data_IF_149928875734
#
_entry.id   IF_149928875734
#
_cell.length_a   1.000
_cell.length_b   1.000
_cell.length_c   1.000
_cell.angle_alpha   90.00
_cell.angle_beta   90.00
_cell.angle_gamma   90.00
#
_symmetry.space_group_name_H-M   'P 1'
#
loop_
_entity.id
_entity.type
_entity.pdbx_description
1 polymer ?
#
# COMPACT_ATOMS: atom_id res chain seq x y z
N UNK A 1 -16.47 -4.05 33.02
CA UNK A 1 -15.71 -3.21 32.23
C UNK A 1 -14.55 -4.61 31.71
N UNK A 2 -14.08 -4.74 30.82
CA UNK A 2 -13.41 -5.45 29.96
C UNK A 2 -12.09 -5.49 29.61
N UNK A 3 -10.26 -5.95 29.90
CA UNK A 3 -9.54 -4.95 29.84
C UNK A 3 -9.41 -5.45 28.33
N UNK A 4 -9.25 -3.96 27.45
CA UNK A 4 -8.69 -4.49 25.99
C UNK A 4 -6.91 -3.76 25.87
N UNK A 5 -6.63 -4.93 24.92
CA UNK A 5 -4.75 -4.09 24.41
C UNK A 5 -5.44 -4.02 23.41
N UNK A 6 -4.93 -2.39 23.54
CA UNK A 6 -4.98 -1.30 22.11
C UNK A 6 -3.68 -1.34 21.64
N UNK A 7 -3.12 -2.28 20.95
CA UNK A 7 -1.78 -1.90 19.67
C UNK A 7 -1.93 -1.10 18.62
N UNK A 8 -1.67 0.35 19.58
CA UNK A 8 -1.04 1.46 18.73
C UNK A 8 0.00 1.04 17.68
N UNK A 9 -0.30 1.39 16.13
CA UNK A 9 0.28 1.32 15.56
C UNK A 9 0.87 2.58 14.41
N UNK A 10 1.61 2.58 14.35
CA UNK A 10 2.18 3.94 13.65
C UNK A 10 3.40 4.13 12.53
N UNK A 11 3.76 5.06 11.44
CA UNK A 11 4.79 5.47 10.90
C UNK A 11 5.67 6.20 11.33
N UNK A 12 7.13 5.74 11.57
CA UNK A 12 7.92 6.36 12.08
C UNK A 12 8.54 7.34 11.21
N UNK A 13 9.37 8.18 11.08
CA UNK A 13 10.39 8.84 10.17
C UNK A 13 11.92 8.51 9.60
N UNK A 14 11.85 7.62 9.49
CA UNK A 14 12.62 7.10 8.70
C UNK A 14 12.82 7.10 7.05
N UNK A 15 14.10 8.04 6.55
CA UNK A 15 13.63 8.02 4.75
C UNK A 15 14.69 7.48 3.85
N UNK A 16 14.23 6.73 2.78
CA UNK A 16 13.15 7.57 1.86
C UNK A 16 12.35 6.25 2.70
N UNK A 17 12.22 5.00 2.92
CA UNK A 17 11.01 4.64 3.35
C UNK A 17 10.81 4.46 4.92
N UNK A 18 9.14 4.70 5.59
CA UNK A 18 8.93 4.81 6.67
C UNK A 18 9.22 3.44 7.49
N UNK A 19 9.36 2.92 8.52
CA UNK A 19 8.78 1.58 9.07
C UNK A 19 7.61 1.82 9.78
N UNK A 20 7.23 0.51 9.88
CA UNK A 20 5.70 0.28 10.87
C UNK A 20 6.60 0.52 12.41
N UNK A 21 5.84 0.56 13.50
CA UNK A 21 5.97 0.74 14.77
C UNK A 21 4.73 0.56 15.80
N UNK A 22 5.08 -0.43 16.34
CA UNK A 22 3.75 -0.66 17.19
C UNK A 22 4.05 -0.64 19.02
N UNK A 23 2.71 0.01 19.78
CA UNK A 23 3.07 -0.79 21.26
C UNK A 23 1.68 -0.77 22.08
N UNK A 24 1.44 -1.29 22.61
CA UNK A 24 0.15 -1.98 23.76
C UNK A 24 -0.11 -1.25 24.81
N UNK A 25 -1.06 -0.34 24.61
CA UNK A 25 -2.21 0.51 25.84
C UNK A 25 -3.11 -0.67 26.15
N UNK A 26 -3.51 -0.72 27.63
CA UNK A 26 -4.49 -1.15 28.55
C UNK A 26 -5.40 -0.48 29.00
N UNK A 27 -6.45 -0.74 28.71
CA UNK A 27 -7.74 0.19 28.95
C UNK A 27 -8.72 -0.88 29.32
N UNK A 28 -9.92 -0.22 30.25
CA UNK A 28 -10.76 -0.81 30.18
C UNK A 28 -12.41 -0.55 29.67
N UNK A 29 -13.18 -0.66 29.05
CA UNK A 29 -14.48 -0.46 28.26
C UNK A 29 -15.30 -2.08 28.34
N UNK A 30 -16.88 -1.14 28.16
CA UNK A 30 -17.88 -2.32 28.55
C UNK A 30 -17.88 -2.96 27.35
N UNK A 31 -17.82 -3.07 25.91
CA UNK A 31 -17.92 -3.53 24.94
C UNK A 31 -16.19 -3.24 23.92
N UNK A 32 -16.46 -3.86 22.75
CA UNK A 32 -15.33 -3.37 21.91
C UNK A 32 -15.47 -2.01 21.79
N UNK A 33 -14.22 -0.86 21.92
CA UNK A 33 -14.25 0.59 21.66
C UNK A 33 -14.73 0.84 20.02
N UNK A 34 -14.89 1.84 20.08
CA UNK A 34 -14.94 3.06 19.13
C UNK A 34 -13.63 3.58 19.33
N UNK A 35 -13.98 4.19 17.65
CA UNK A 35 -12.70 5.26 17.46
C UNK A 35 -12.67 6.45 18.57
N UNK A 36 -13.64 7.02 18.71
CA UNK A 36 -13.76 8.10 19.26
C UNK A 36 -13.17 8.33 20.98
N UNK A 37 -13.77 7.18 21.53
CA UNK A 37 -13.06 6.34 23.02
C UNK A 37 -12.03 6.09 23.26
N UNK A 38 -10.94 6.42 21.92
CA UNK A 38 -9.74 5.79 22.39
C UNK A 38 -9.21 7.20 22.71
N UNK A 39 -7.94 7.10 23.57
CA UNK A 39 -7.04 8.20 24.25
C UNK A 39 -5.98 8.38 22.99
N UNK A 40 -5.26 9.61 22.48
CA UNK A 40 -3.98 9.88 22.56
C UNK A 40 -3.04 9.37 23.28
N UNK A 41 -1.95 9.29 22.68
CA UNK A 41 -0.92 8.63 23.36
C UNK A 41 0.21 9.07 22.86
N UNK A 42 1.20 9.55 24.04
CA UNK A 42 2.31 9.61 23.21
C UNK A 42 3.31 9.02 23.26
N UNK A 43 4.34 9.06 22.50
CA UNK A 43 5.74 8.13 22.13
C UNK A 43 7.13 9.14 22.23
N UNK A 44 8.15 8.63 22.47
CA UNK A 44 9.64 9.11 22.16
C UNK A 44 10.26 8.77 20.82
N UNK A 45 9.89 10.32 19.73
CA UNK A 45 10.06 10.34 18.41
C UNK A 45 11.48 10.57 18.58
N UNK A 46 12.39 10.59 19.29
CA UNK A 46 14.01 10.26 19.12
C UNK A 46 14.26 8.96 18.40
N UNK A 47 14.02 7.94 19.05
CA UNK A 47 14.11 6.87 18.51
C UNK A 47 13.56 6.02 17.43
N UNK A 48 12.68 7.29 16.98
CA UNK A 48 11.88 6.91 15.55
C UNK A 48 12.20 7.78 14.22
N UNK A 49 13.27 8.85 14.69
CA UNK A 49 13.82 9.71 13.38
C UNK A 49 12.94 10.94 13.14
N UNK A 50 11.90 11.21 14.57
CA UNK A 50 11.14 12.05 14.47
C UNK A 50 10.72 13.12 14.98
N UNK A 51 12.19 13.47 16.49
CA UNK A 51 12.44 14.20 16.72
C UNK A 51 13.61 14.51 17.14
N UNK A 52 14.56 15.68 17.97
CA UNK A 52 15.59 15.64 18.38
C UNK A 52 15.80 15.40 20.23
N UNK A 53 16.38 15.04 20.66
CA UNK A 53 16.45 13.84 22.02
C UNK A 53 16.36 14.89 23.08
N UNK A 54 16.40 16.08 23.02
CA UNK A 54 15.87 16.99 23.92
C UNK A 54 14.25 17.60 24.35
N UNK A 55 13.77 17.43 22.84
CA UNK A 55 12.41 17.70 23.00
C UNK A 55 11.78 16.72 22.28
N UNK A 56 11.62 15.42 22.45
CA UNK A 56 11.32 14.02 21.68
C UNK A 56 9.83 13.63 21.58
N UNK A 57 9.20 14.52 22.53
CA UNK A 57 7.64 13.97 22.51
C UNK A 57 7.15 14.23 21.01
N UNK A 58 6.33 13.05 20.80
CA UNK A 58 5.65 12.74 19.50
C UNK A 58 4.20 12.12 19.81
N UNK A 59 2.71 12.82 19.39
CA UNK A 59 1.79 12.42 20.01
C UNK A 59 0.68 11.39 18.80
N UNK A 60 0.12 10.21 19.42
CA UNK A 60 -0.23 9.22 18.33
C UNK A 60 -1.86 9.19 18.64
N UNK A 61 -2.16 9.69 17.55
CA UNK A 61 -3.67 10.16 17.35
C UNK A 61 -4.10 8.79 16.59
N UNK A 62 -5.45 8.18 17.62
CA UNK A 62 -6.10 7.27 16.50
C UNK A 62 -7.00 7.63 15.15
N UNK A 63 -6.66 7.13 14.23
CA UNK A 63 -7.45 7.57 13.12
C UNK A 63 -8.17 5.56 12.35
N UNK A 64 -7.93 4.89 13.22
CA UNK A 64 -8.92 3.91 12.53
C UNK A 64 -8.53 2.76 13.74
N UNK A 65 -9.74 1.79 13.87
CA UNK A 65 -9.78 1.18 14.81
C UNK A 65 -10.21 -0.74 14.25
N UNK A 66 -9.77 -1.99 14.76
CA UNK A 66 -9.93 -3.02 13.97
C UNK A 66 -9.64 -3.95 15.25
N UNK A 67 -10.72 -5.01 15.02
CA UNK A 67 -10.34 -6.01 16.21
C UNK A 67 -9.00 -7.18 15.84
N UNK A 68 -7.92 -7.44 17.01
CA UNK A 68 -7.16 -8.26 16.48
C UNK A 68 -6.99 -9.29 16.93
N UNK A 69 -7.15 -9.98 15.50
CA UNK A 69 -8.12 -11.79 15.96
C UNK A 69 -6.95 -12.72 16.03
N UNK A 70 -5.12 -12.22 16.63
CA UNK A 70 -4.26 -12.78 17.37
C UNK A 70 -4.25 -12.93 18.71
N UNK A 71 -4.77 -11.90 19.12
CA UNK A 71 -4.99 -11.80 20.98
C UNK A 71 -6.49 -11.31 21.13
N UNK A 72 -6.14 -12.28 22.41
CA UNK A 72 -7.63 -12.30 23.47
C UNK A 72 -7.69 -10.91 23.76
N UNK A 73 -9.12 -10.14 23.28
CA UNK A 73 -9.39 -8.46 23.76
C UNK A 73 -8.38 -7.56 22.75
N UNK A 74 -7.93 -8.03 21.98
CA UNK A 74 -7.25 -7.21 21.14
C UNK A 74 -7.90 -6.23 20.24
N UNK A 75 -7.33 -4.79 20.08
CA UNK A 75 -7.51 -4.10 19.03
C UNK A 75 -6.64 -3.46 18.62
N UNK A 76 -6.37 -3.87 17.49
CA UNK A 76 -5.25 -2.48 16.60
C UNK A 76 -5.60 -1.31 16.11
N UNK A 77 -4.74 -0.33 16.31
CA UNK A 77 -5.06 1.09 16.32
C UNK A 77 -4.29 1.66 15.44
N UNK A 78 -4.62 1.92 14.42
CA UNK A 78 -4.32 3.02 13.18
C UNK A 78 -3.80 3.91 13.81
N UNK A 79 -2.71 4.77 13.39
CA UNK A 79 -2.96 6.17 14.40
C UNK A 79 -1.63 7.11 12.92
N UNK A 80 -2.13 8.34 13.32
CA UNK A 80 -1.34 9.52 13.23
C UNK A 80 -0.59 10.07 13.60
N UNK A 81 0.56 10.54 13.27
CA UNK A 81 1.80 10.98 13.95
C UNK A 81 1.41 13.00 13.87
N UNK A 82 1.49 13.18 15.04
CA UNK A 82 1.34 14.98 15.37
C UNK A 82 2.34 15.37 15.97
N UNK A 83 2.79 16.47 16.11
CA UNK A 83 3.24 17.14 16.85
C UNK A 83 3.04 17.28 18.66
N UNK A 84 3.63 17.60 19.49
CA UNK A 84 3.67 17.52 20.95
C UNK A 84 1.77 18.51 21.02
N UNK A 85 1.86 19.00 20.69
CA UNK A 85 0.55 19.69 20.60
C UNK A 85 -0.68 18.98 20.29
N UNK A 86 -0.71 17.96 20.03
CA UNK A 86 -2.04 16.82 19.22
C UNK A 86 -2.73 16.96 18.48
N UNK A 87 -2.27 18.43 18.12
CA UNK A 87 -3.34 19.01 17.00
C UNK A 87 -2.73 19.45 15.98
N UNK A 88 -1.24 19.37 15.45
CA UNK A 88 -0.81 19.99 14.26
C UNK A 88 -0.06 18.32 13.49
N UNK A 89 -0.22 18.06 12.62
CA UNK A 89 0.37 16.62 11.60
C UNK A 89 2.08 16.77 11.96
N UNK A 90 2.53 16.18 12.55
CA UNK A 90 4.06 16.07 11.81
C UNK A 90 4.74 15.65 10.85
N UNK A 91 5.88 16.34 10.72
CA UNK A 91 6.15 16.17 9.08
C UNK A 91 6.65 15.10 8.15
N UNK A 92 6.64 13.86 9.44
CA UNK A 92 6.57 12.46 9.02
C UNK A 92 4.73 11.98 8.81
N UNK A 93 4.01 12.98 8.73
CA UNK A 93 2.53 12.23 8.87
C UNK A 93 2.20 12.54 7.12
N UNK A 94 2.43 11.70 6.33
CA UNK A 94 2.04 10.87 5.27
C UNK A 94 0.21 11.22 4.95
N UNK A 95 -0.04 10.54 5.82
CA UNK A 95 -1.82 10.25 6.00
C UNK A 95 -2.40 11.76 5.74
N UNK A 96 -1.65 12.87 6.45
CA UNK A 96 -2.32 14.42 6.51
C UNK A 96 -2.01 15.20 5.20
N UNK A 97 -1.47 14.24 3.85
CA UNK A 97 -1.41 14.83 2.58
C UNK A 97 -2.04 14.69 1.80
N UNK A 98 -3.09 13.39 1.79
CA UNK A 98 -3.93 12.66 1.32
C UNK A 98 -5.20 13.33 1.04
N UNK A 99 -5.59 13.82 0.09
CA UNK A 99 -6.94 14.46 -0.13
C UNK A 99 -8.04 13.67 0.01
N UNK A 100 -8.95 13.75 1.21
CA UNK A 100 -10.31 13.05 1.59
C UNK A 100 -11.56 13.24 0.75
N UNK A 101 -11.37 12.18 -0.37
CA UNK A 101 -12.25 11.89 -1.30
C UNK A 101 -12.83 10.42 -0.97
N UNK A 102 -13.84 10.54 0.13
CA UNK A 102 -14.70 9.50 0.36
C UNK A 102 -15.37 8.94 -0.93
N UNK A 103 -15.59 9.33 -2.18
CA UNK A 103 -16.08 8.69 -3.37
C UNK A 103 -15.07 7.85 -4.05
N UNK A 104 -13.56 8.70 -3.80
CA UNK A 104 -12.67 7.71 -4.54
C UNK A 104 -12.28 6.32 -4.22
N UNK A 105 -12.73 5.34 -4.98
CA UNK A 105 -12.11 3.85 -4.61
C UNK A 105 -10.81 3.52 -5.69
N UNK A 106 -9.51 2.82 -4.31
CA UNK A 106 -8.74 2.43 -4.59
C UNK A 106 -8.43 1.22 -4.69
N UNK A 107 -7.52 0.73 -5.51
CA UNK A 107 -7.35 -1.21 -5.11
C UNK A 107 -6.01 -0.84 -5.51
N UNK A 108 -5.25 -1.68 -4.09
CA UNK A 108 -3.70 -1.56 -4.22
C UNK A 108 -2.94 -2.95 -4.47
N UNK A 109 -2.50 -3.48 -5.00
CA UNK A 109 -2.29 -4.58 -5.60
C UNK A 109 -0.81 -5.33 -4.90
N UNK A 110 -0.26 -4.95 -3.54
CA UNK A 110 1.07 -5.30 -2.71
C UNK A 110 1.88 -6.42 -2.98
N UNK A 111 2.84 -6.52 -3.71
CA UNK A 111 3.70 -7.73 -4.14
C UNK A 111 4.68 -7.38 -2.77
N UNK A 112 5.60 -8.14 -2.87
CA UNK A 112 6.34 -8.67 -1.91
C UNK A 112 6.99 -10.02 -1.81
N UNK A 113 8.60 -10.16 -1.69
CA UNK A 113 9.28 -11.35 -1.32
C UNK A 113 9.70 -11.94 0.10
N UNK A 114 8.85 -13.38 0.39
CA UNK A 114 9.69 -13.76 1.82
C UNK A 114 11.21 -13.76 1.50
N UNK A 115 11.79 -13.82 2.67
CA UNK A 115 13.70 -13.72 2.88
C UNK A 115 13.39 -14.18 4.21
N UNK A 116 14.90 -15.22 4.11
CA UNK A 116 15.28 -15.89 5.33
C UNK A 116 16.48 -16.42 4.87
N UNK A 117 17.36 -15.68 5.97
CA UNK A 117 18.96 -15.28 5.63
C UNK A 117 19.66 -14.82 4.84
N UNK A 118 18.60 -13.76 4.59
CA UNK A 118 19.20 -12.79 3.22
C UNK A 118 18.97 -13.28 1.91
N UNK A 119 17.93 -14.06 1.85
CA UNK A 119 17.62 -14.68 0.43
C UNK A 119 16.20 -14.76 0.28
N UNK A 120 15.60 -14.69 -1.03
CA UNK A 120 14.06 -15.35 -0.90
C UNK A 120 14.24 -16.79 -0.74
N UNK A 121 12.65 -16.94 0.10
CA UNK A 121 12.61 -17.84 0.72
C UNK A 121 12.16 -19.08 -0.45
N UNK A 122 12.63 -20.23 -0.60
CA UNK A 122 12.93 -20.95 -1.27
C UNK A 122 14.23 -20.73 -2.73
N UNK A 123 14.74 -19.78 -2.06
CA UNK A 123 16.27 -20.04 -3.03
C UNK A 123 17.49 -21.10 -2.55
N UNK A 124 18.14 -21.34 -3.78
CA UNK A 124 19.40 -21.89 -2.64
C UNK A 124 20.46 -21.34 -2.19
N UNK A 125 20.76 -21.98 -1.11
CA UNK A 125 22.00 -20.83 -0.45
C UNK A 125 22.82 -20.28 -1.12
N UNK A 126 22.98 -20.72 -2.42
CA UNK A 126 24.40 -20.68 -3.17
C UNK A 126 23.68 -20.83 -4.74
N UNK A 127 23.35 -19.93 -5.50
CA UNK A 127 23.03 -19.33 -6.84
C UNK A 127 21.48 -19.24 -6.56
N UNK A 128 20.71 -19.51 -8.21
CA UNK A 128 18.87 -19.70 -7.93
C UNK A 128 18.74 -20.86 -8.36
N UNK A 129 17.21 -21.15 -8.19
CA UNK A 129 15.97 -21.84 -8.86
C UNK A 129 16.14 -21.73 -10.05
N UNK A 130 15.48 -22.66 -10.55
CA UNK A 130 15.16 -22.98 -12.23
C UNK A 130 14.57 -21.70 -12.31
N UNK A 131 14.56 -21.05 -13.67
CA UNK A 131 13.62 -20.09 -14.48
C UNK A 131 12.64 -20.00 -14.22
N UNK A 132 12.30 -18.26 -14.06
CA UNK A 132 11.09 -18.21 -13.88
C UNK A 132 9.96 -18.62 -15.31
N UNK A 133 8.44 -18.61 -14.54
CA UNK A 133 7.78 -19.35 -15.67
C UNK A 133 6.95 -20.26 -14.67
N UNK A 134 7.28 -21.57 -14.00
CA UNK A 134 6.44 -22.34 -13.38
C UNK A 134 5.62 -21.41 -11.92
N UNK A 135 6.75 -20.50 -11.48
CA UNK A 135 6.10 -19.92 -10.03
C UNK A 135 4.93 -19.20 -9.97
N UNK A 136 4.47 -18.44 -11.15
CA UNK A 136 3.45 -17.37 -11.04
C UNK A 136 2.06 -18.49 -11.12
N UNK A 137 1.07 -18.24 -9.87
CA UNK A 137 -0.16 -19.04 -9.50
C UNK A 137 0.09 -20.45 -9.49
N UNK A 138 1.57 -20.67 -9.30
CA UNK A 138 1.78 -22.45 -9.54
C UNK A 138 1.53 -23.15 -7.79
N UNK A 139 1.15 -24.38 -8.09
CA UNK A 139 0.92 -25.31 -7.13
C UNK A 139 1.75 -26.55 -7.01
N UNK A 140 2.07 -26.78 -5.57
CA UNK A 140 3.42 -27.59 -5.99
C UNK A 140 4.35 -27.41 -4.63
N UNK A 141 4.82 -27.78 -4.10
CA UNK A 141 6.07 -28.03 -3.60
C UNK A 141 7.42 -27.48 -4.28
N UNK A 142 7.90 -27.66 -5.37
CA UNK A 142 8.90 -27.64 -6.24
C UNK A 142 8.59 -25.72 -6.70
N UNK A 143 7.61 -25.60 -6.56
CA UNK A 143 6.76 -24.38 -7.18
C UNK A 143 7.15 -22.97 -5.79
N UNK A 144 6.16 -23.40 -5.12
CA UNK A 144 5.57 -22.89 -3.70
C UNK A 144 6.61 -22.89 -2.77
N UNK A 145 7.27 -23.95 -2.20
CA UNK A 145 8.14 -24.21 -0.87
C UNK A 145 6.99 -24.79 -0.02
N UNK A 146 7.73 -25.20 0.97
CA UNK A 146 6.95 -25.89 2.30
C UNK A 146 5.90 -24.83 3.31
N UNK A 147 6.87 -23.49 3.08
CA UNK A 147 5.75 -22.78 4.31
C UNK A 147 5.36 -21.44 3.47
N UNK A 148 5.43 -20.85 2.65
CA UNK A 148 5.03 -19.46 1.82
C UNK A 148 3.71 -19.80 1.97
N UNK A 149 3.00 -20.43 1.22
CA UNK A 149 1.56 -20.35 1.04
C UNK A 149 0.95 -20.66 2.49
N UNK A 150 1.36 -21.22 3.25
CA UNK A 150 0.36 -21.52 4.90
C UNK A 150 0.71 -19.76 5.64
N UNK A 151 1.58 -19.13 5.26
CA UNK A 151 1.91 -17.97 5.75
C UNK A 151 1.35 -16.54 5.40
N UNK A 152 0.78 -16.82 3.73
CA UNK A 152 0.01 -16.38 2.90
C UNK A 152 -1.69 -16.51 3.22
N UNK A 153 -2.09 -17.76 3.25
CA UNK A 153 -3.50 -17.86 4.01
C UNK A 153 -3.50 -17.90 5.45
N UNK A 154 -2.99 -17.59 5.97
CA UNK A 154 -2.84 -17.17 7.52
C UNK A 154 -3.22 -16.04 7.45
N UNK A 155 -2.42 -15.27 6.93
CA UNK A 155 -1.93 -13.36 6.48
C UNK A 155 -3.42 -13.32 6.21
N UNK A 156 -4.00 -13.19 5.03
CA UNK A 156 -5.63 -13.34 4.52
C UNK A 156 -6.30 -13.48 5.22
N UNK A 157 -6.73 -14.79 6.26
CA UNK A 157 -7.43 -14.55 7.34
C UNK A 157 -6.90 -13.91 8.72
N UNK A 158 -6.33 -13.32 8.98
CA UNK A 158 -5.89 -12.48 9.86
C UNK A 158 -6.72 -10.96 9.38
N UNK A 159 -6.25 -10.79 7.69
CA UNK A 159 -6.94 -9.62 7.63
C UNK A 159 -8.49 -10.01 7.53
N UNK A 160 -9.32 -10.79 7.00
CA UNK A 160 -10.42 -10.81 6.81
C UNK A 160 -11.12 -10.89 8.43
N UNK A 161 -10.57 -11.06 9.03
CA UNK A 161 -10.86 -11.41 10.45
C UNK A 161 -10.83 -9.81 11.81
N UNK A 162 -9.78 -9.22 10.98
CA UNK A 162 -9.87 -8.00 11.22
C UNK A 162 -10.61 -6.71 10.43
N UNK A 163 -11.15 -7.31 9.25
CA UNK A 163 -12.23 -6.56 8.82
C UNK A 163 -11.71 -5.38 7.83
N UNK A 164 -10.17 -5.74 7.44
CA UNK A 164 -9.25 -5.28 6.28
C UNK A 164 -10.30 -6.07 4.99
N UNK A 165 -10.71 -5.09 3.55
CA UNK A 165 -11.39 -5.40 3.02
C UNK A 165 -10.04 -6.09 1.64
N UNK A 166 -9.83 -7.34 1.93
CA UNK A 166 -9.30 -7.81 1.41
C UNK A 166 -9.95 -8.94 0.38
N UNK A 167 -9.12 -8.55 -1.20
CA UNK A 167 -10.08 -8.91 -2.73
C UNK A 167 -9.55 -10.38 -3.15
N UNK A 168 -7.90 -10.27 -3.04
CA UNK A 168 -7.42 -11.95 -3.20
C UNK A 168 -5.88 -12.05 -2.86
N UNK A 169 -5.11 -12.67 -2.88
CA UNK A 169 -3.87 -13.43 -2.88
C UNK A 169 -3.79 -14.42 -4.29
N UNK A 170 -2.18 -14.10 -4.73
CA UNK A 170 -1.53 -14.81 -5.59
C UNK A 170 0.08 -14.82 -5.79
N UNK A 171 0.47 -16.28 -5.76
CA UNK A 171 2.04 -16.13 -6.07
C UNK A 171 2.35 -15.58 -7.24
N UNK A 172 3.57 -14.85 -6.65
CA UNK A 172 3.80 -13.85 -8.19
C UNK A 172 4.78 -14.98 -8.95
N UNK A 173 5.37 -14.02 -10.09
CA UNK A 173 6.60 -14.56 -11.27
C UNK A 173 7.68 -14.96 -10.67
N UNK A 174 8.43 -14.61 -9.81
CA UNK A 174 9.07 -14.96 -8.97
C UNK A 174 8.92 -16.12 -7.76
N UNK A 175 10.12 -17.40 -7.32
CA UNK A 175 9.43 -17.56 -6.44
C UNK A 175 10.38 -16.96 -5.14
N UNK A 176 9.17 -17.68 -3.79
CA UNK A 176 9.47 -16.61 -2.65
C UNK A 176 8.60 -15.23 -3.03
N UNK A 177 8.31 -15.00 -4.05
CA UNK A 177 7.15 -13.41 -4.25
C UNK A 177 5.87 -13.65 -4.76
N UNK A 178 5.09 -13.20 -3.80
CA UNK A 178 3.70 -13.32 -3.71
C UNK A 178 2.64 -11.56 -3.79
N UNK A 179 1.78 -11.73 -3.77
CA UNK A 179 0.65 -10.52 -3.98
C UNK A 179 -0.41 -10.86 -3.05
N UNK A 180 -0.97 -9.89 -2.30
CA UNK A 180 -2.31 -9.66 -2.06
C UNK A 180 -3.00 -7.80 -2.13
N UNK A 181 -4.29 -8.12 -2.26
CA UNK A 181 -4.70 -7.26 -2.81
C UNK A 181 -5.78 -6.37 -1.84
N UNK A 182 -6.11 -5.08 -1.62
CA UNK A 182 -6.23 -4.82 -0.70
C UNK A 182 -7.56 -3.47 -1.66
N UNK A 183 -8.73 -3.17 -1.60
CA UNK A 183 -9.68 -2.34 -1.88
C UNK A 183 -10.23 -1.56 -0.96
N UNK A 184 -10.43 -0.28 -1.07
CA UNK A 184 -10.67 0.43 -0.47
C UNK A 184 -11.51 2.17 -0.98
N UNK A 185 -13.44 1.84 -0.09
CA UNK A 185 -13.89 3.32 -0.71
C UNK A 185 -13.29 4.20 0.03
N UNK A 186 -12.63 5.14 0.07
CA UNK A 186 -12.17 6.75 0.49
C UNK A 186 -10.81 6.33 0.01
N UNK A 187 -10.24 7.31 0.08
CA UNK A 187 -8.68 7.16 -0.16
C UNK A 187 -7.68 7.07 1.01
N UNK A 188 -8.02 7.83 2.34
CA UNK A 188 -7.22 7.48 3.29
C UNK A 188 -7.70 5.82 3.94
N UNK A 189 -8.87 5.28 4.04
CA UNK A 189 -9.38 4.49 4.24
C UNK A 189 -8.12 2.89 3.92
N UNK A 190 -8.44 3.04 2.43
CA UNK A 190 -7.67 2.39 1.13
C UNK A 190 -6.35 2.04 2.04
N UNK A 191 -5.36 3.31 2.43
CA UNK A 191 -3.90 3.63 2.69
C UNK A 191 -4.32 2.76 3.96
N UNK A 192 -4.77 3.21 4.82
CA UNK A 192 -4.59 2.83 6.49
C UNK A 192 -4.89 1.15 6.54
N UNK A 193 -5.67 0.61 5.68
CA UNK A 193 -5.68 -0.37 5.15
C UNK A 193 -4.81 -1.23 4.58
N UNK A 194 -4.39 -0.80 4.07
CA UNK A 194 -2.83 -1.14 3.20
C UNK A 194 -1.37 -1.38 4.12
N UNK A 195 -1.53 -0.12 5.19
CA UNK A 195 -0.77 -0.34 6.07
C UNK A 195 -0.49 -1.50 7.46
N UNK A 196 -2.17 -1.42 7.90
CA UNK A 196 -2.67 -2.36 8.51
C UNK A 196 -2.44 -4.17 8.12
N UNK A 197 -2.61 -4.15 6.68
CA UNK A 197 -1.86 -5.71 6.19
C UNK A 197 -0.81 -5.85 6.28
N UNK A 198 0.02 -5.03 6.11
CA UNK A 198 1.62 -4.69 6.07
C UNK A 198 1.92 -5.20 7.44
N UNK A 199 1.39 -4.68 8.51
CA UNK A 199 1.61 -5.11 9.86
C UNK A 199 1.44 -5.94 9.96
N UNK A 200 0.20 -6.71 9.92
CA UNK A 200 -0.32 -7.92 10.17
C UNK A 200 0.89 -9.02 9.87
N UNK A 201 1.00 -8.86 7.90
CA UNK A 201 2.09 -9.75 7.50
C UNK A 201 3.42 -9.56 8.49
N UNK A 202 4.15 -8.58 8.32
CA UNK A 202 5.25 -8.18 9.06
C UNK A 202 4.85 -8.96 10.59
N UNK A 203 4.10 -9.03 11.66
CA UNK A 203 3.95 -9.39 12.75
C UNK A 203 3.50 -11.21 12.85
N UNK A 204 3.35 -11.51 11.67
CA UNK A 204 2.93 -13.10 11.21
C UNK A 204 4.20 -13.61 11.37
N UNK A 205 4.99 -13.01 9.95
CA UNK A 205 6.77 -13.51 10.06
C UNK A 205 6.89 -13.70 10.80
N UNK A 206 6.87 -13.12 12.21
CA UNK A 206 8.44 -13.00 13.62
C UNK A 206 8.31 -14.84 13.72
N UNK A 207 7.20 -15.09 14.24
CA UNK A 207 7.15 -16.55 14.54
C UNK A 207 7.90 -17.91 13.46
N UNK A 208 7.85 -17.52 12.11
CA UNK A 208 8.22 -17.87 11.54
C UNK A 208 9.88 -17.70 11.23
N UNK A 209 10.72 -16.66 11.74
CA UNK A 209 11.87 -16.18 11.18
C UNK A 209 11.99 -15.81 9.78
N UNK A 210 11.13 -14.82 9.56
CA UNK A 210 10.91 -14.90 7.78
C UNK A 210 10.70 -13.51 7.92
N UNK A 211 11.60 -12.68 7.06
CA UNK A 211 11.23 -11.31 6.83
C UNK A 211 10.45 -11.02 5.50
N UNK A 212 9.90 -9.56 5.72
CA UNK A 212 9.37 -9.46 4.13
C UNK A 212 9.96 -8.50 3.97
N UNK A 213 10.26 -8.64 2.51
CA UNK A 213 11.05 -7.88 1.59
C UNK A 213 10.28 -6.88 1.17
N UNK A 214 10.40 -5.98 0.45
CA UNK A 214 9.22 -4.78 -0.28
C UNK A 214 10.55 -3.98 -1.12
N UNK A 215 12.00 -4.33 -1.42
CA UNK A 215 12.79 -3.34 -2.01
C UNK A 215 12.06 -4.30 -3.69
N UNK A 216 11.84 -2.92 -4.25
CA UNK A 216 11.19 -3.02 -5.79
C UNK A 216 11.93 -3.80 -6.63
N UNK A 217 13.52 -4.02 -6.41
CA UNK A 217 13.99 -4.38 -7.56
C UNK A 217 14.96 -5.23 -6.68
N UNK A 218 14.72 -6.74 -5.36
CA UNK A 218 15.46 -7.21 -4.67
C UNK A 218 16.77 -8.29 -4.81
N UNK A 219 16.37 -8.76 -6.25
CA UNK A 219 17.90 -9.36 -6.79
C UNK A 219 18.31 -7.91 -7.57
N UNK A 220 18.50 -7.17 -7.53
CA UNK A 220 19.53 -6.46 -8.36
C UNK A 220 19.21 -6.63 -9.68
N UNK A 221 19.86 -6.26 -10.50
CA UNK A 221 20.39 -6.27 -12.17
C UNK A 221 20.52 -7.69 -12.55
N UNK A 222 18.59 -8.45 -12.99
CA UNK A 222 19.21 -9.86 -12.58
C UNK A 222 17.55 -9.89 -13.63
N UNK A 223 17.19 -11.00 -14.04
CA UNK A 223 16.23 -11.23 -15.11
C UNK A 223 14.96 -11.98 -14.36
N UNK A 224 15.27 -11.69 -12.79
CA UNK A 224 13.56 -12.14 -11.79
C UNK A 224 12.93 -10.61 -11.46
N UNK A 225 11.99 -10.83 -11.98
CA UNK A 225 10.87 -9.93 -11.60
C UNK A 225 11.13 -8.63 -10.39
N UNK A 226 11.01 -7.48 -10.70
CA UNK A 226 10.46 -6.66 -9.48
C UNK A 226 9.27 -6.82 -8.84
N UNK A 227 9.33 -6.22 -7.69
CA UNK A 227 7.76 -6.02 -6.93
C UNK A 227 7.27 -4.12 -7.10
N UNK A 228 6.11 -4.59 -7.35
CA UNK A 228 5.34 -3.37 -7.64
C UNK A 228 4.54 -3.23 -6.86
N UNK A 229 3.57 -2.19 -6.31
CA UNK A 229 1.89 -1.59 -5.79
C UNK A 229 1.10 -1.45 -7.23
N UNK A 230 0.64 -2.13 -7.71
CA UNK A 230 -0.29 -1.35 -8.83
C UNK A 230 -1.54 -1.01 -7.95
N UNK A 231 -1.70 0.37 -8.34
CA UNK A 231 -2.94 1.54 -8.27
C UNK A 231 -3.97 1.53 -8.93
N UNK A 232 -4.96 0.92 -8.72
CA UNK A 232 -6.83 0.62 -9.43
C UNK A 232 -6.89 2.06 -8.49
N UNK A 233 -7.59 3.15 -9.22
CA UNK A 233 -8.07 3.97 -9.05
C UNK A 233 -9.32 4.28 -9.82
N UNK A 234 -10.78 5.12 -9.16
CA UNK A 234 -11.69 5.99 -9.89
C UNK A 234 -11.91 6.59 -9.07
N UNK A 235 -12.82 7.23 -9.56
CA UNK A 235 -13.31 8.89 -8.68
C UNK A 235 -14.93 8.36 -8.82
N UNK A 236 -16.39 8.81 -8.33
CA UNK A 236 -17.52 8.95 -8.83
C UNK A 236 -17.80 9.32 -10.36
N UNK A 237 -16.68 10.27 -10.78
CA UNK A 237 -17.11 10.83 -12.07
C UNK A 237 -16.72 10.16 -13.14
N UNK A 238 -15.54 9.63 -12.70
CA UNK A 238 -14.61 8.31 -13.66
C UNK A 238 -15.71 6.88 -13.85
N UNK A 239 -16.30 6.51 -12.93
CA UNK A 239 -17.28 5.63 -13.09
C UNK A 239 -18.94 5.85 -13.61
N UNK A 240 -19.29 6.96 -13.08
CA UNK A 240 -20.75 7.72 -13.67
C UNK A 240 -20.55 8.44 -15.07
N UNK A 241 -19.66 9.33 -15.16
CA UNK A 241 -19.90 10.21 -16.59
C UNK A 241 -18.83 9.70 -17.24
N UNK A 242 -17.81 10.09 -16.87
CA UNK A 242 -16.54 9.35 -17.57
C UNK A 242 -16.49 9.86 -18.99
N UNK A 243 -16.11 8.78 -20.06
CA UNK A 243 -16.07 9.63 -21.45
C UNK A 243 -15.00 10.02 -22.33
N UNK A 244 -14.84 9.54 -23.59
CA UNK A 244 -13.09 9.40 -24.16
C UNK A 244 -12.14 10.71 -24.16
N UNK A 245 -13.57 11.88 -24.21
CA UNK A 245 -12.99 13.18 -23.90
C UNK A 245 -11.93 13.58 -22.43
N UNK A 246 -12.57 13.13 -21.58
CA UNK A 246 -12.49 13.02 -20.16
C UNK A 246 -10.81 12.08 -19.88
N UNK A 247 -11.53 10.82 -20.70
CA UNK A 247 -10.05 10.25 -20.31
C UNK A 247 -8.58 10.70 -21.25
N UNK A 248 -8.70 11.39 -22.15
CA UNK A 248 -7.66 11.48 -22.83
C UNK A 248 -7.30 12.95 -22.45
N UNK A 249 -7.73 13.92 -21.54
CA UNK A 249 -7.41 15.07 -20.76
C UNK A 249 -7.10 14.27 -19.59
N UNK A 250 -7.33 13.06 -18.74
CA UNK A 250 -6.56 12.68 -17.38
C UNK A 250 -5.80 12.32 -18.17
N UNK A 251 -4.87 11.50 -19.11
CA UNK A 251 -3.73 10.39 -19.67
C UNK A 251 -2.61 11.71 -19.76
N UNK A 252 -3.50 12.62 -20.76
CA UNK A 252 -2.33 14.48 -21.10
C UNK A 252 -2.09 14.52 -19.35
N UNK A 253 -2.45 15.10 -18.23
CA UNK A 253 -2.30 15.59 -16.71
C UNK A 253 -1.39 14.45 -16.55
N UNK A 254 -1.46 13.23 -16.32
CA UNK A 254 -1.47 12.43 -15.85
C UNK A 254 0.58 12.12 -16.72
N UNK A 255 0.84 12.37 -17.75
CA UNK A 255 2.01 12.67 -18.83
C UNK A 255 2.82 13.54 -18.08
N UNK A 256 1.95 14.97 -18.23
CA UNK A 256 2.70 16.05 -17.24
C UNK A 256 3.00 16.06 -16.43
N UNK A 257 2.87 15.19 -15.47
CA UNK A 257 2.84 15.19 -13.81
C UNK A 257 3.83 14.02 -13.52
N UNK A 258 4.14 13.06 -14.35
CA UNK A 258 4.95 12.24 -14.61
C UNK A 258 5.78 12.37 -13.41
N UNK A 259 6.93 13.34 -13.64
CA UNK A 259 8.10 13.39 -12.35
C UNK A 259 7.39 13.56 -10.92
N UNK A 260 6.31 14.29 -10.86
CA UNK A 260 5.76 14.23 -9.51
C UNK A 260 5.15 12.82 -8.92
N UNK A 261 4.40 12.12 -9.73
CA UNK A 261 4.40 10.81 -9.35
C UNK A 261 5.30 9.70 -9.29
N UNK A 262 6.05 10.14 -9.95
CA UNK A 262 7.96 8.88 -10.01
C UNK A 262 8.24 9.36 -8.39
N UNK A 263 8.17 10.46 -7.94
CA UNK A 263 9.04 10.94 -6.90
C UNK A 263 8.17 10.54 -5.72
N UNK A 264 6.92 10.40 -6.02
CA UNK A 264 6.55 9.59 -4.63
C UNK A 264 5.79 7.74 -4.63
N UNK A 265 6.27 7.33 -5.75
CA UNK A 265 6.10 6.15 -6.21
C UNK A 265 7.15 4.84 -5.80
N UNK A 266 7.90 5.08 -4.62
CA UNK A 266 8.76 4.59 -3.96
C UNK A 266 10.06 5.10 -4.26
N UNK A 267 11.38 4.94 -3.32
CA UNK A 267 12.86 4.47 -4.07
C UNK A 267 13.20 3.74 -4.70
N UNK A 268 14.14 3.82 -5.24
CA UNK A 268 15.10 2.74 -6.36
C UNK A 268 14.44 2.17 -7.54
N UNK A 269 12.85 3.13 -8.00
CA UNK A 269 11.56 2.76 -9.00
C UNK A 269 12.48 2.43 -10.41
N UNK A 270 13.43 3.34 -10.59
CA UNK A 270 14.25 3.17 -11.59
C UNK A 270 14.96 1.51 -12.43
N UNK A 271 15.40 1.11 -10.75
CA UNK A 271 15.68 -0.04 -10.82
C UNK A 271 14.59 -1.18 -11.54
N UNK A 272 13.35 -0.96 -11.34
CA UNK A 272 12.19 -2.04 -11.47
C UNK A 272 11.68 -0.80 -12.88
N UNK A 273 11.34 -0.02 -13.24
CA UNK A 273 10.90 0.80 -14.24
C UNK A 273 11.62 1.06 -15.37
N UNK A 274 12.20 -0.03 -16.31
CA UNK A 274 13.29 -0.27 -16.90
C UNK A 274 12.42 -0.41 -18.44
N UNK A 275 11.42 -0.56 -18.91
CA UNK A 275 10.65 -1.28 -19.66
C UNK A 275 10.52 -2.93 -20.08
N UNK A 276 11.66 -3.26 -18.97
CA UNK A 276 11.75 -4.70 -19.21
C UNK A 276 10.53 -5.14 -18.10
N UNK A 277 10.47 -6.84 -18.12
CA UNK A 277 9.65 -7.20 -17.03
C UNK A 277 8.36 -6.64 -16.81
N UNK A 278 7.23 -6.45 -18.15
CA UNK A 278 6.11 -5.82 -18.14
C UNK A 278 6.03 -4.69 -17.17
N UNK A 279 7.08 -3.90 -17.53
CA UNK A 279 6.79 -2.45 -17.10
C UNK A 279 7.22 -0.83 -18.37
N UNK A 280 6.77 -0.16 -17.98
CA UNK A 280 7.15 1.03 -18.67
C UNK A 280 8.58 1.50 -18.23
N UNK A 281 9.23 2.23 -18.88
CA UNK A 281 10.85 2.85 -18.48
C UNK A 281 10.35 3.84 -18.14
N UNK A 282 10.75 4.42 -16.34
CA UNK A 282 10.34 5.99 -15.48
C UNK A 282 10.42 7.13 -16.04
N UNK A 283 11.02 7.32 -17.09
CA UNK A 283 11.19 8.29 -17.49
C UNK A 283 9.96 8.62 -18.90
N UNK A 284 9.43 8.06 -18.79
CA UNK A 284 8.49 8.06 -20.28
C UNK A 284 6.91 7.41 -19.79
N UNK A 285 5.91 8.00 -20.25
CA UNK A 285 4.38 8.20 -19.46
C UNK A 285 4.23 7.17 -21.10
N UNK A 286 3.23 6.19 -20.78
CA UNK A 286 2.38 5.49 -22.04
C UNK A 286 1.23 5.13 -20.99
N UNK A 287 0.25 4.76 -21.73
CA UNK A 287 -0.78 4.39 -21.54
C UNK A 287 -1.81 3.02 -22.88
N UNK A 288 -2.29 2.15 -22.39
CA UNK A 288 -2.97 1.15 -23.35
C UNK A 288 -3.84 0.37 -22.55
N UNK A 289 -4.73 -0.29 -23.71
CA UNK A 289 -5.63 -0.90 -23.89
C UNK A 289 -5.50 -2.59 -23.53
N UNK A 290 -5.52 -3.21 -22.04
CA UNK A 290 -4.46 -4.61 -21.99
C UNK A 290 -3.22 -4.26 -22.22
N UNK A 291 -2.27 -3.27 -22.48
CA UNK A 291 -0.78 -3.19 -21.85
C UNK A 291 -0.83 -3.32 -20.99
N UNK A 292 -0.10 -4.24 -20.38
CA UNK A 292 0.96 -4.68 -19.40
C UNK A 292 2.51 -3.73 -19.19
N UNK A 293 3.18 -3.96 -20.65
CA UNK A 293 4.00 -2.45 -20.79
C UNK A 293 4.04 -1.10 -20.23
N UNK A 294 2.30 -1.20 -20.25
CA UNK A 294 2.29 0.73 -20.67
C UNK A 294 2.08 1.31 -18.91
N UNK A 295 2.39 2.56 -18.67
CA UNK A 295 2.46 3.04 -17.29
C UNK A 295 0.77 3.15 -16.87
N UNK A 296 -0.11 3.35 -17.48
CA UNK A 296 -1.40 3.09 -17.00
C UNK A 296 -1.80 2.04 -18.06
N UNK A 297 -2.48 1.03 -17.36
CA UNK A 297 -3.18 0.06 -18.78
C UNK A 297 -4.56 0.61 -18.12
N UNK A 298 -5.00 0.69 -19.45
CA UNK A 298 -6.74 0.64 -19.65
C UNK A 298 -7.45 -0.74 -19.92
N UNK A 299 -8.32 -1.33 -18.73
CA UNK A 299 -8.70 -2.44 -18.80
C UNK A 299 -9.89 -2.20 -20.21
N UNK A 300 -10.24 -3.60 -20.81
CA UNK A 300 -10.85 -4.20 -22.03
C UNK A 300 -12.41 -3.37 -21.69
N UNK A 301 -13.18 -3.81 -20.57
CA UNK A 301 -14.30 -3.36 -19.68
C UNK A 301 -14.67 -1.86 -19.49
N UNK A 302 -13.58 -0.79 -19.61
CA UNK A 302 -13.13 0.47 -19.45
C UNK A 302 -13.37 1.52 -20.82
N UNK A 303 -12.91 0.70 -21.50
CA UNK A 303 -13.35 1.10 -23.12
C UNK A 303 -14.64 0.63 -23.61
N UNK A 304 -15.39 -0.55 -23.50
CA UNK A 304 -16.14 -0.81 -23.71
C UNK A 304 -17.40 -0.07 -23.16
N UNK A 305 -16.92 0.57 -21.72
CA UNK A 305 -18.22 0.89 -20.90
C UNK A 305 -18.11 2.41 -21.48
N UNK A 306 -17.94 2.68 -21.95
CA UNK A 306 -17.38 4.59 -22.51
C UNK A 306 -16.78 5.21 -21.75
N UNK A 307 -15.45 4.58 -21.51
CA UNK A 307 -14.48 4.74 -20.92
C UNK A 307 -14.84 5.00 -19.30
N UNK A 308 -15.53 4.71 -18.95
CA UNK A 308 -15.94 4.46 -17.33
C UNK A 308 -15.77 3.07 -16.30
N UNK A 309 -15.23 3.84 -15.29
CA UNK A 309 -15.01 2.47 -14.63
C UNK A 309 -13.71 2.78 -13.86
N UNK A 310 -12.73 2.21 -13.83
CA UNK A 310 -11.49 2.25 -13.38
C UNK A 310 -10.07 2.34 -14.02
N UNK A 311 -8.80 2.62 -13.58
CA UNK A 311 -7.77 3.02 -14.32
C UNK A 311 -6.69 1.85 -13.50
N UNK A 312 -5.70 1.25 -14.07
CA UNK A 312 -4.68 0.77 -13.23
C UNK A 312 -3.57 1.52 -13.65
N UNK A 313 -3.01 2.23 -12.69
CA UNK A 313 -1.30 2.63 -12.89
C UNK A 313 0.11 1.63 -11.83
N UNK A 314 0.71 1.31 -12.79
CA UNK A 314 1.26 0.51 -12.55
C UNK A 314 2.83 0.95 -12.33
N UNK A 315 3.18 1.92 -12.04
CA UNK A 315 4.25 2.03 -11.55
C UNK A 315 4.70 2.66 -10.29
N UNK A 316 3.72 2.50 -9.36
CA UNK A 316 4.42 2.55 -7.93
C UNK A 316 4.69 1.40 -7.79
N UNK A 317 6.03 1.17 -6.89
CA UNK A 317 6.29 0.41 -6.56
C UNK A 317 5.94 -0.33 -4.95
N UNK A 318 6.46 -1.42 -4.57
CA UNK A 318 5.69 -2.10 -3.41
C UNK A 318 6.68 -1.49 -2.09
N UNK A 319 7.52 -1.08 -2.10
CA UNK A 319 7.56 0.09 -1.03
C UNK A 319 7.25 1.37 -0.87
N UNK A 320 6.02 1.62 -2.20
CA UNK A 320 5.49 3.19 -1.98
C UNK A 320 4.70 3.34 -0.89
N UNK A 321 4.56 4.52 -0.36
CA UNK A 321 3.54 4.99 0.69
C UNK A 321 2.15 5.19 -0.10
N UNK A 322 1.11 4.37 0.30
CA UNK A 322 -0.23 4.52 -0.57
C UNK A 322 -0.78 5.66 -0.48
N UNK A 323 -0.60 6.32 0.96
CA UNK A 323 -1.44 7.66 1.47
C UNK A 323 -0.45 8.68 0.23
N UNK A 324 1.00 9.09 -0.12
CA UNK A 324 1.38 9.60 -1.06
C UNK A 324 1.20 9.27 -2.10
N UNK A 325 1.21 8.09 -2.62
CA UNK A 325 0.67 7.71 -4.22
C UNK A 325 -1.10 7.91 -4.57
N UNK A 326 -1.97 7.73 -3.40
CA UNK A 326 -3.13 7.99 -4.09
C UNK A 326 -3.51 9.84 -3.33
N UNK A 327 -2.73 10.50 -2.90
CA UNK A 327 -2.79 11.75 -2.87
C UNK A 327 -2.11 12.20 -4.01
N UNK A 328 -1.28 11.92 -4.72
CA UNK A 328 -0.52 12.25 -5.80
C UNK A 328 -1.61 12.21 -7.23
N UNK A 329 -2.09 10.73 -7.24
CA UNK A 329 -2.89 10.38 -7.85
C UNK A 329 -4.41 11.38 -8.42
N UNK A 330 -5.03 11.99 -6.45
CA UNK A 330 -6.11 12.30 -6.61
C UNK A 330 -5.66 13.98 -6.83
N UNK A 331 -4.94 14.55 -6.99
CA UNK A 331 -4.50 15.84 -7.24
C UNK A 331 -4.23 15.97 -8.77
N UNK A 332 -3.42 14.94 -9.23
CA UNK A 332 -3.65 14.81 -11.07
C UNK A 332 -5.02 14.46 -11.58
N UNK A 333 -6.10 14.01 -10.71
CA UNK A 333 -7.22 13.81 -11.37
C UNK A 333 -8.02 15.09 -11.12
N UNK A 334 -8.03 16.24 -10.08
CA UNK A 334 -8.53 17.32 -10.09
C UNK A 334 -8.16 18.42 -10.89
N UNK A 335 -7.12 18.13 -11.84
CA UNK A 335 -6.57 19.22 -12.65
C UNK A 335 -7.03 18.63 -13.93
N UNK A 336 -8.07 17.98 -14.05
CA UNK A 336 -9.26 17.72 -15.45
C UNK A 336 -10.46 18.38 -14.74
N UNK A 337 -10.65 19.80 -15.39
CA UNK A 337 -12.09 20.16 -15.54
C UNK A 337 -13.29 19.30 -15.94
N UNK A 338 -14.11 19.25 -14.80
CA UNK A 338 -15.45 18.64 -14.69
C UNK A 338 -16.53 19.92 -15.21
N UNK A 339 -18.07 19.37 -15.89
CA UNK A 339 -18.96 20.34 -15.82
C UNK A 339 -19.62 21.12 -14.73
N UNK A 340 -19.26 19.90 -13.40
CA UNK A 340 -19.60 20.65 -11.71
C UNK A 340 -18.44 21.38 -11.48
N UNK A 341 -17.01 21.07 -12.08
CA UNK A 341 -16.12 22.25 -11.03
C UNK A 341 -16.36 23.57 -11.94
N UNK A 342 -17.20 23.79 -13.27
CA UNK A 342 -16.58 24.53 -13.89
C UNK A 342 -17.96 25.70 -13.33
N UNK A 343 -19.40 25.36 -12.74
CA UNK A 343 -20.52 26.17 -12.46
C UNK A 343 -19.96 26.45 -10.61
N UNK A 344 -18.82 25.79 -10.35
CA UNK A 344 -18.17 26.68 -8.72
C UNK A 344 -17.32 27.88 -9.33
N UNK A 345 -17.09 27.89 -9.98
CA UNK A 345 -15.67 28.94 -10.55
C UNK A 345 -16.09 30.22 -11.24
N UNK A 346 -17.86 29.88 -11.45
CA UNK A 346 -18.25 31.10 -12.50
C UNK A 346 -19.17 31.81 -11.69
#
# INVERSE_FOLDING_TARGET
>A
MTKYKLEYIWLDGYTPVPNLRGKTQIKEFDAFPTLEQLPLWGFDGSSTQQAEGRSSDCVLKPVAIYPDPARTNGALVMCEVMMPDGVTPHASNARATILDDEDAWFGFEQEYFFYQNGRPLGFPEQGYPAPQGPYYTGVGYSNVGDVAREIVEEHLDLCLAAGINHEGINAEVAKGQWEFQIFGKGSKKAADQIWMARYLLQRLTEKYGIDIEYHCKPLGDTDWNGSGMHCNFSTKYMREIGGKAYFEALMAQFEKNLMDHINVYGPDNDKRLTGKHETAPWNKFSYGVADRGASIRVPHSFVKNDYKGYLEDRRPNSQGCPYQIASQVLKTISEVPTASSASAAA
#
